data_IF_898608218777
#
_entry.id   IF_898608218777
#
_cell.length_a   1.000
_cell.length_b   1.000
_cell.length_c   1.000
_cell.angle_alpha   90.00
_cell.angle_beta   90.00
_cell.angle_gamma   90.00
#
_symmetry.space_group_name_H-M   'P 1'
#
loop_
_entity.id
_entity.type
_entity.pdbx_description
1 polymer ?
#
# COMPACT_ATOMS: atom_id res chain seq x y z
N UNK A 1 13.39 -51.68 36.05
CA UNK A 1 13.00 -50.15 37.21
C UNK A 1 13.69 -49.61 35.83
N UNK A 2 15.35 -49.34 35.38
CA UNK A 2 15.69 -48.87 34.55
C UNK A 2 15.34 -49.20 32.57
N UNK A 3 14.86 -50.62 32.56
CA UNK A 3 14.20 -50.29 31.19
C UNK A 3 12.57 -49.78 30.65
N UNK A 4 11.78 -50.36 31.80
CA UNK A 4 10.79 -49.62 31.95
C UNK A 4 10.22 -48.30 31.83
N UNK A 5 11.37 -47.65 32.04
CA UNK A 5 11.64 -46.15 32.04
C UNK A 5 11.98 -45.38 31.03
N UNK A 6 12.65 -46.12 29.94
CA UNK A 6 13.24 -45.68 28.52
C UNK A 6 11.92 -46.62 27.81
N UNK A 7 11.27 -47.03 27.80
CA UNK A 7 9.87 -47.73 26.94
C UNK A 7 9.22 -46.90 27.14
N UNK A 8 8.68 -46.28 28.80
CA UNK A 8 7.61 -45.32 28.67
C UNK A 8 8.12 -43.65 28.16
N UNK A 9 9.42 -43.38 27.93
CA UNK A 9 9.72 -42.09 27.37
C UNK A 9 9.53 -42.04 26.30
N UNK A 10 9.85 -43.05 25.57
CA UNK A 10 9.52 -42.85 23.98
C UNK A 10 8.24 -43.01 23.62
N UNK A 11 7.53 -43.37 24.09
CA UNK A 11 6.06 -43.90 24.24
C UNK A 11 5.49 -41.99 24.18
N UNK A 12 5.88 -41.56 25.04
CA UNK A 12 5.23 -40.34 25.45
C UNK A 12 5.85 -39.34 24.44
N UNK A 13 6.97 -39.52 24.12
CA UNK A 13 7.86 -38.29 22.84
C UNK A 13 7.06 -38.85 21.73
N UNK A 14 6.88 -40.11 21.13
CA UNK A 14 6.22 -40.58 20.28
C UNK A 14 4.83 -39.87 19.83
N UNK A 15 4.06 -40.34 21.01
CA UNK A 15 2.64 -39.42 21.31
C UNK A 15 2.71 -37.57 21.46
N UNK A 16 3.84 -36.88 21.69
CA UNK A 16 3.98 -35.95 21.64
C UNK A 16 4.41 -35.34 20.26
N UNK A 17 4.79 -36.05 19.56
CA UNK A 17 5.40 -35.42 18.20
C UNK A 17 4.26 -35.89 17.38
N UNK A 18 3.35 -36.89 17.69
CA UNK A 18 2.06 -37.14 16.63
C UNK A 18 0.94 -35.95 16.57
N UNK A 19 0.84 -35.60 17.81
CA UNK A 19 0.33 -34.59 18.22
C UNK A 19 0.56 -33.26 17.46
N UNK A 20 1.98 -33.21 17.70
CA UNK A 20 2.18 -31.54 17.31
C UNK A 20 2.40 -31.28 15.42
N UNK A 21 2.65 -32.87 15.10
CA UNK A 21 2.29 -32.97 13.58
C UNK A 21 1.06 -32.92 13.22
N UNK A 22 0.56 -33.76 13.19
CA UNK A 22 -1.39 -33.72 13.55
C UNK A 22 -1.33 -32.48 13.82
N UNK A 23 -1.49 -31.36 14.52
CA UNK A 23 -1.59 -29.91 14.78
C UNK A 23 -1.36 -29.05 13.70
N UNK A 24 -0.12 -29.39 13.44
CA UNK A 24 0.91 -28.76 12.26
C UNK A 24 -0.12 -28.77 10.62
N UNK A 25 -0.18 -30.18 10.66
CA UNK A 25 -0.98 -30.58 9.20
C UNK A 25 -2.36 -30.01 8.92
N UNK A 26 -3.30 -30.35 10.17
CA UNK A 26 -4.18 -29.81 9.98
C UNK A 26 -4.55 -27.86 10.15
N UNK A 27 -3.91 -27.28 10.28
CA UNK A 27 -3.52 -25.22 10.09
C UNK A 27 -3.01 -25.33 8.96
N UNK A 28 -2.12 -26.44 8.18
CA UNK A 28 -1.99 -25.99 6.95
C UNK A 28 -2.93 -25.92 5.87
N UNK A 29 -3.58 -27.23 6.27
CA UNK A 29 -4.08 -27.30 5.13
C UNK A 29 -5.57 -26.36 5.38
N UNK A 30 -6.08 -26.17 6.43
CA UNK A 30 -6.74 -24.54 6.67
C UNK A 30 -6.71 -23.48 6.12
N UNK A 31 -5.85 -22.84 5.81
CA UNK A 31 -5.08 -21.75 5.36
C UNK A 31 -5.08 -21.86 4.03
N UNK A 32 -5.25 -23.09 2.94
CA UNK A 32 -4.77 -22.73 1.57
C UNK A 32 -6.06 -23.32 0.94
N UNK A 33 -7.02 -23.74 1.88
CA UNK A 33 -8.90 -23.92 1.45
C UNK A 33 -9.42 -22.49 1.59
N UNK A 34 -9.33 -21.71 2.00
CA UNK A 34 -9.87 -20.42 2.21
C UNK A 34 -9.47 -19.64 1.09
N UNK A 35 -8.44 -19.35 0.86
CA UNK A 35 -7.99 -18.69 -0.50
C UNK A 35 -8.50 -19.83 -1.57
N UNK A 36 -8.37 -20.59 -1.59
CA UNK A 36 -8.44 -21.81 -2.99
C UNK A 36 -10.15 -21.65 -3.27
N UNK A 37 -10.98 -21.35 -2.34
CA UNK A 37 -12.37 -21.63 -2.34
C UNK A 37 -13.23 -20.02 -2.42
N UNK A 38 -12.88 -18.90 -2.53
CA UNK A 38 -12.96 -17.74 -2.94
C UNK A 38 -13.04 -17.40 -4.57
N UNK A 39 -14.82 -16.75 -4.67
CA UNK A 39 -14.80 -16.39 -5.81
C UNK A 39 -13.67 -14.97 -6.02
N UNK A 40 -13.79 -14.44 -7.42
CA UNK A 40 -12.94 -13.36 -7.76
C UNK A 40 -13.56 -11.66 -6.71
N UNK A 41 -14.69 -11.55 -6.84
CA UNK A 41 -15.41 -10.39 -5.93
C UNK A 41 -14.88 -10.55 -4.66
N UNK A 42 -15.13 -11.74 -3.55
CA UNK A 42 -14.36 -11.89 -2.53
C UNK A 42 -13.06 -11.92 -2.23
N UNK A 43 -12.26 -12.67 -3.16
CA UNK A 43 -10.58 -12.07 -3.64
C UNK A 43 -10.97 -10.35 -3.13
N UNK A 44 -10.96 -9.55 -4.17
CA UNK A 44 -11.47 -8.83 -4.38
C UNK A 44 -11.71 -7.57 -3.12
N UNK A 45 -12.60 -7.93 -2.09
CA UNK A 45 -13.35 -7.22 -1.59
C UNK A 45 -12.36 -7.79 -0.24
N UNK A 46 -11.55 -8.93 -0.18
CA UNK A 46 -10.49 -9.12 0.88
C UNK A 46 -9.29 -8.21 0.49
N UNK A 47 -8.72 -7.88 -0.53
CA UNK A 47 -7.87 -7.25 -0.77
C UNK A 47 -8.33 -5.79 -0.27
N UNK A 48 -9.46 -5.15 -0.84
CA UNK A 48 -9.43 -3.74 -0.33
C UNK A 48 -9.56 -3.53 0.85
N UNK A 49 -9.82 -4.41 1.76
CA UNK A 49 -10.14 -4.29 3.43
C UNK A 49 -8.39 -4.56 3.43
N UNK A 50 -7.69 -5.59 3.39
CA UNK A 50 -6.33 -5.64 3.61
C UNK A 50 -5.28 -4.19 3.61
N UNK A 51 -5.67 -3.98 2.23
CA UNK A 51 -5.45 -2.84 2.06
C UNK A 51 -5.12 -1.48 2.52
N UNK A 52 -6.86 -1.01 2.92
CA UNK A 52 -7.13 -0.29 4.02
C UNK A 52 -6.84 -0.50 5.53
N UNK A 53 -6.83 -1.77 5.90
CA UNK A 53 -5.68 -1.93 7.10
C UNK A 53 -4.22 -1.74 7.48
N UNK A 54 -3.76 -1.79 6.37
CA UNK A 54 -1.94 -1.44 6.08
C UNK A 54 -2.14 0.10 6.17
N UNK A 55 -3.26 0.81 5.54
CA UNK A 55 -2.77 2.35 4.79
C UNK A 55 -3.52 3.18 6.75
N UNK A 56 -4.23 2.80 6.89
CA UNK A 56 -4.56 2.92 8.30
C UNK A 56 -3.83 2.76 9.94
N UNK A 57 -2.98 1.63 9.77
CA UNK A 57 -1.29 1.45 10.11
C UNK A 57 -0.25 2.04 10.25
N UNK A 58 0.21 2.60 8.99
CA UNK A 58 0.72 3.71 8.50
C UNK A 58 0.80 5.03 8.67
N UNK A 59 -0.79 4.99 8.43
CA UNK A 59 -1.45 6.70 9.04
C UNK A 59 -0.78 6.90 10.56
N UNK A 60 -1.56 5.88 11.20
CA UNK A 60 -1.04 5.64 12.93
C UNK A 60 0.06 5.92 12.93
N UNK A 61 1.66 5.36 12.23
CA UNK A 61 2.90 5.54 12.81
C UNK A 61 3.39 7.08 11.95
N UNK A 62 2.90 7.47 11.13
CA UNK A 62 2.98 8.80 10.55
C UNK A 62 3.84 8.57 9.11
N UNK A 63 3.49 7.54 8.92
CA UNK A 63 4.54 7.07 7.73
C UNK A 63 3.65 6.84 6.05
N UNK A 64 2.45 7.73 6.39
CA UNK A 64 1.30 7.42 5.07
C UNK A 64 0.88 8.36 4.87
N UNK A 65 1.40 9.33 4.05
CA UNK A 65 1.01 10.95 3.57
C UNK A 65 0.77 10.96 1.88
N UNK A 66 -0.23 10.34 1.02
CA UNK A 66 -0.74 10.31 0.46
C UNK A 66 -1.11 11.45 -0.24
N UNK A 67 -0.93 12.08 -1.67
CA UNK A 67 -1.22 13.10 -2.54
C UNK A 67 -2.26 13.32 -2.84
N UNK A 68 -3.44 11.70 -3.17
CA UNK A 68 -4.43 11.80 -3.60
C UNK A 68 -5.40 11.81 -2.14
N UNK A 69 -6.89 12.40 -3.32
CA UNK A 69 -7.98 11.92 -1.88
C UNK A 69 -7.89 10.23 -1.63
N UNK A 70 -8.06 9.23 -2.53
CA UNK A 70 -7.86 8.09 -2.78
C UNK A 70 -6.49 7.33 -2.36
N UNK A 71 -6.27 6.97 -1.66
CA UNK A 71 -5.06 5.85 -1.45
C UNK A 71 -4.86 5.15 -2.85
N UNK A 72 -3.43 5.67 -3.14
CA UNK A 72 -2.84 4.90 -4.63
C UNK A 72 -2.16 3.39 -4.50
N UNK A 73 -2.26 2.36 -5.10
CA UNK A 73 -1.82 0.97 -4.91
C UNK A 73 0.13 1.30 -4.49
N UNK A 74 0.41 1.74 -5.45
CA UNK A 74 1.96 2.18 -5.08
C UNK A 74 2.21 2.53 -3.57
N UNK A 75 1.66 3.55 -2.67
CA UNK A 75 1.75 3.37 -1.64
C UNK A 75 2.13 2.15 -0.46
N UNK A 76 1.57 1.59 -1.27
CA UNK A 76 1.68 -0.20 -0.29
C UNK A 76 2.61 -0.81 -0.94
N UNK A 77 2.75 -0.77 -2.45
CA UNK A 77 3.49 -1.70 -2.82
C UNK A 77 5.19 -1.58 -3.35
N UNK A 78 4.76 0.08 -3.62
CA UNK A 78 6.53 0.75 -3.84
C UNK A 78 6.15 1.68 -3.65
N UNK A 79 6.86 2.75 -2.87
CA UNK A 79 6.82 3.84 -3.23
C UNK A 79 8.63 4.49 -4.11
N UNK A 80 8.08 5.23 -5.20
CA UNK A 80 9.10 5.61 -6.17
C UNK A 80 10.30 6.58 -5.22
N UNK A 81 11.29 6.72 -5.57
CA UNK A 81 12.89 7.27 -4.68
C UNK A 81 12.90 6.70 -3.83
N UNK A 82 11.99 5.55 -3.00
CA UNK A 82 11.41 5.39 -1.66
C UNK A 82 12.21 4.11 -0.93
N UNK A 83 11.87 2.92 -2.19
CA UNK A 83 11.99 1.62 -2.53
C UNK A 83 10.72 0.44 -1.88
N UNK A 84 11.22 -0.33 -2.22
CA UNK A 84 10.08 -1.89 -1.54
C UNK A 84 9.41 -1.74 -0.38
N UNK A 85 8.58 -1.68 -0.08
CA UNK A 85 8.05 -1.39 1.45
C UNK A 85 8.59 -0.35 2.23
N UNK A 86 8.54 0.89 1.15
CA UNK A 86 8.86 1.88 1.63
C UNK A 86 8.08 2.97 2.25
N UNK A 87 8.08 4.26 3.30
CA UNK A 87 6.79 4.71 3.67
C UNK A 87 6.41 5.80 2.70
N UNK A 88 5.36 6.08 2.23
CA UNK A 88 4.86 6.72 1.52
C UNK A 88 4.81 8.45 1.78
N UNK A 89 5.62 9.24 1.41
CA UNK A 89 5.60 10.39 1.56
C UNK A 89 5.47 11.47 0.16
N UNK A 90 4.28 11.14 -0.61
CA UNK A 90 4.29 11.78 -1.58
C UNK A 90 3.67 13.37 -1.75
N UNK A 91 2.98 13.78 -0.62
CA UNK A 91 2.40 14.72 0.09
C UNK A 91 4.04 15.74 -0.04
N UNK A 92 4.88 15.36 0.43
CA UNK A 92 6.17 15.97 0.83
C UNK A 92 6.76 16.50 -0.73
N UNK A 93 6.79 15.27 -1.25
CA UNK A 93 7.37 15.58 -2.93
C UNK A 93 6.46 16.46 -3.31
N UNK A 94 5.29 16.59 -3.90
CA UNK A 94 4.42 17.08 -4.30
C UNK A 94 4.54 18.28 -3.48
N UNK A 95 5.08 19.24 -2.62
CA UNK A 95 4.91 20.20 -2.32
C UNK A 95 6.09 20.85 -2.32
N UNK A 96 7.23 20.03 -2.61
CA UNK A 96 8.89 20.59 -3.02
C UNK A 96 9.05 20.58 -4.02
N UNK A 97 7.67 20.33 -5.09
CA UNK A 97 7.56 20.79 -6.44
C UNK A 97 8.78 18.96 -7.16
N UNK A 98 8.75 18.11 -6.38
CA UNK A 98 9.01 16.53 -6.98
C UNK A 98 8.24 15.77 -7.18
N UNK A 99 7.97 15.22 -8.52
CA UNK A 99 7.43 13.94 -9.14
C UNK A 99 6.82 13.40 -8.29
N UNK A 100 5.63 12.99 -8.25
CA UNK A 100 4.60 11.82 -7.38
C UNK A 100 5.34 11.07 -8.13
N UNK A 101 4.69 9.49 -7.89
CA UNK A 101 4.61 8.22 -8.86
C UNK A 101 3.42 8.85 -9.68
N UNK A 102 3.78 7.51 -10.85
CA UNK A 102 2.97 7.56 -12.18
C UNK A 102 1.73 7.31 -11.83
N UNK A 103 1.13 6.70 -11.13
CA UNK A 103 -0.64 6.28 -10.47
C UNK A 103 -0.90 7.63 -9.87
N UNK A 104 -0.48 8.59 -9.05
CA UNK A 104 -0.38 9.79 -8.78
C UNK A 104 -0.75 10.78 -9.74
N UNK A 105 0.57 10.84 -10.64
CA UNK A 105 0.24 11.76 -11.87
C UNK A 105 -1.28 11.78 -12.24
N UNK A 106 -1.10 10.59 -12.94
CA UNK A 106 -2.43 10.04 -13.62
C UNK A 106 -3.93 10.51 -13.26
N UNK A 107 -3.92 9.84 -11.67
CA UNK A 107 -5.13 10.55 -11.05
C UNK A 107 -5.12 12.00 -10.29
N UNK A 108 -4.13 12.87 -10.44
CA UNK A 108 -4.06 13.94 -10.29
C UNK A 108 -4.71 14.58 -11.42
N UNK A 109 -4.13 14.17 -12.84
CA UNK A 109 -4.50 15.02 -13.89
C UNK A 109 -5.64 14.20 -14.12
N UNK A 110 -6.48 13.48 -13.15
CA UNK A 110 -7.92 12.97 -13.64
C UNK A 110 -8.81 14.06 -12.88
N UNK A 111 -8.04 15.07 -11.85
CA UNK A 111 -9.19 15.43 -10.77
C UNK A 111 -9.19 14.24 -9.09
N UNK A 112 -8.31 13.99 -9.02
CA UNK A 112 -8.16 13.19 -8.07
C UNK A 112 -7.52 13.32 -6.73
N UNK A 113 -6.23 13.72 -7.28
CA UNK A 113 -5.45 14.81 -6.58
C UNK A 113 -6.05 15.11 -5.19
N UNK A 114 -5.15 15.37 -3.88
CA UNK A 114 -5.65 15.83 -2.92
C UNK A 114 -6.08 17.59 -3.07
N UNK A 115 -7.08 18.03 -3.00
CA UNK A 115 -7.31 19.42 -3.33
C UNK A 115 -6.65 20.53 -2.46
N UNK A 116 -6.16 20.25 -1.18
CA UNK A 116 -5.54 20.86 -0.56
C UNK A 116 -3.71 21.23 -1.37
N UNK A 117 -3.67 20.09 -1.93
CA UNK A 117 -2.14 20.19 -2.95
C UNK A 117 -2.44 20.77 -4.26
N UNK A 118 -3.55 20.98 -4.59
CA UNK A 118 -3.57 21.65 -6.27
C UNK A 118 -2.54 22.18 -6.42
N UNK A 119 -2.45 23.47 -5.72
CA UNK A 119 -1.42 24.94 -5.91
C UNK A 119 -0.17 24.81 -6.55
N UNK A 120 0.33 23.03 -6.19
CA UNK A 120 1.84 22.41 -6.35
C UNK A 120 1.87 21.19 -7.54
N UNK A 121 0.52 20.96 -7.65
CA UNK A 121 0.63 19.53 -8.82
C UNK A 121 1.08 20.26 -10.13
N UNK A 122 1.21 21.03 -10.92
CA UNK A 122 1.78 21.61 -11.69
C UNK A 122 2.76 21.59 -12.20
N UNK A 123 3.82 22.36 -10.60
CA UNK A 123 5.13 21.94 -10.92
C UNK A 123 5.97 20.60 -10.41
N UNK A 124 5.05 20.02 -9.79
CA UNK A 124 5.49 18.77 -8.95
C UNK A 124 5.81 17.78 -10.18
N UNK A 125 4.62 17.89 -11.58
CA UNK A 125 4.64 16.91 -12.70
C UNK A 125 5.51 18.02 -13.64
N UNK A 126 6.12 18.72 -13.67
CA UNK A 126 6.61 19.80 -14.73
C UNK A 126 7.48 19.33 -14.02
N UNK A 127 8.79 19.15 -13.20
CA UNK A 127 9.79 18.30 -12.67
C UNK A 127 10.15 17.18 -13.63
N UNK A 128 9.03 16.25 -14.34
CA UNK A 128 9.33 14.82 -15.03
C UNK A 128 8.92 14.83 -16.63
N UNK A 129 8.28 15.62 -16.45
CA UNK A 129 7.42 16.00 -17.78
C UNK A 129 7.94 17.19 -18.64
N UNK A 130 8.45 18.00 -17.98
CA UNK A 130 9.19 19.03 -18.53
C UNK A 130 8.84 20.40 -18.41
N UNK A 131 9.71 21.34 -17.99
CA UNK A 131 9.36 22.55 -17.68
C UNK A 131 8.85 23.60 -18.14
N UNK A 132 9.11 23.43 -20.30
CA UNK A 132 8.26 23.72 -21.31
C UNK A 132 6.95 23.49 -21.18
N UNK A 133 5.91 22.84 -20.49
CA UNK A 133 4.83 21.97 -19.92
C UNK A 133 3.71 22.94 -18.70
N UNK A 134 4.86 23.79 -17.88
CA UNK A 134 4.24 23.92 -16.56
C UNK A 134 3.11 24.59 -17.03
N UNK A 135 2.93 25.66 -17.70
CA UNK A 135 1.85 26.72 -18.48
C UNK A 135 0.57 25.63 -18.53
N UNK A 136 0.81 24.84 -19.45
CA UNK A 136 -0.34 23.71 -19.71
C UNK A 136 -0.94 22.92 -18.43
N UNK A 137 0.20 22.37 -17.72
CA UNK A 137 -0.32 21.79 -16.65
C UNK A 137 -0.84 22.49 -15.88
N UNK A 138 -0.48 23.92 -15.31
CA UNK A 138 -1.44 24.92 -14.51
C UNK A 138 -2.98 25.24 -14.96
N UNK A 139 -3.01 25.10 -16.21
CA UNK A 139 -4.50 25.31 -17.09
C UNK A 139 -5.48 24.10 -17.04
N UNK A 140 -4.41 22.67 -16.82
CA UNK A 140 -5.17 21.71 -16.54
C UNK A 140 -5.62 21.80 -14.74
N UNK A 141 -4.64 22.10 -13.93
CA UNK A 141 -5.27 21.87 -12.49
C UNK A 141 -6.13 22.98 -12.18
N UNK A 142 -6.16 24.00 -13.37
CA UNK A 142 -7.34 25.10 -12.72
C UNK A 142 -8.77 24.45 -13.55
N UNK A 143 -8.76 23.68 -14.29
CA UNK A 143 -9.79 23.01 -15.05
C UNK A 143 -10.31 21.67 -13.93
N UNK A 144 -9.36 21.27 -13.25
CA UNK A 144 -9.64 19.97 -12.55
C UNK A 144 -10.17 20.14 -10.64
N UNK A 145 -9.56 21.28 -10.69
CA UNK A 145 -9.10 21.58 -9.17
C UNK A 145 -10.24 23.09 -8.92
N UNK A 146 -10.55 23.85 -10.01
CA UNK A 146 -11.12 25.05 -9.70
C UNK A 146 -10.34 25.72 -9.30
N UNK A 147 -9.45 26.06 -9.05
CA UNK A 147 -7.91 26.58 -8.70
C UNK A 147 -7.49 28.38 -9.66
N UNK A 148 -7.54 29.29 -9.46
CA UNK A 148 -6.43 29.80 -10.78
C UNK A 148 -5.05 29.83 -10.97
N UNK A 149 -5.01 30.32 -12.17
CA UNK A 149 -3.56 29.68 -12.46
C UNK A 149 -2.40 30.86 -11.64
N UNK A 150 -2.72 31.84 -11.29
CA UNK A 150 -2.09 32.78 -10.71
C UNK A 150 -1.85 32.10 -9.05
N UNK A 151 -2.79 31.65 -8.55
CA UNK A 151 -2.58 31.07 -7.08
C UNK A 151 -1.59 29.48 -7.42
N UNK A 152 -1.16 29.04 -8.57
CA UNK A 152 -0.46 28.05 -8.60
C UNK A 152 0.91 28.32 -8.61
N UNK A 153 1.86 27.80 -7.93
CA UNK A 153 3.45 27.56 -7.86
C UNK A 153 4.10 27.40 -8.74
#
# INVERSE_FOLDING_TARGET
MKETNKLLLGVTSFLFIGVFFGFYFANANHMSMVFGSMDMDEKRDHFITHKKAIQIELLGDGDYKCCLEKPCVYCIEKTPGHGEGATCDCMKDVVTGVHPCGECIGEIMEGHGNKYLAKYFAKAIAEKVGEDHIDTLREIMSEKYDIPVDEQL
#
